data_IF_066105944494
#
_entry.id   IF_066105944494
#
_cell.length_a   1.000
_cell.length_b   1.000
_cell.length_c   1.000
_cell.angle_alpha   90.00
_cell.angle_beta   90.00
_cell.angle_gamma   90.00
#
_symmetry.space_group_name_H-M   'P 1'
#
loop_
_entity.id
_entity.type
_entity.pdbx_description
1 polymer ?
#
# COMPACT_ATOMS: atom_id res chain seq x y z
N UNK A 1 12.37 19.12 25.88
CA UNK A 1 11.39 18.73 27.43
C UNK A 1 11.34 17.28 26.49
N UNK A 2 11.34 16.41 27.46
CA UNK A 2 10.98 14.92 27.33
C UNK A 2 10.43 14.35 27.88
N UNK A 3 9.41 13.58 27.15
CA UNK A 3 8.42 12.65 28.28
C UNK A 3 8.31 11.25 27.71
N UNK A 4 9.43 11.11 26.79
CA UNK A 4 9.47 9.22 25.81
C UNK A 4 10.70 8.88 27.05
N UNK A 5 10.40 7.33 26.86
CA UNK A 5 11.67 6.32 27.54
C UNK A 5 13.50 6.52 27.06
N UNK A 6 13.06 7.40 25.97
CA UNK A 6 14.27 7.21 25.82
C UNK A 6 14.80 8.98 25.67
N UNK A 7 15.80 9.53 25.89
CA UNK A 7 16.41 11.09 25.12
C UNK A 7 17.48 11.02 24.01
N UNK A 8 17.29 11.57 23.22
CA UNK A 8 18.67 11.53 22.57
C UNK A 8 19.75 12.58 22.06
N UNK A 9 20.26 11.60 22.64
CA UNK A 9 22.02 11.94 23.32
C UNK A 9 23.17 12.40 22.24
N UNK A 10 22.97 11.91 21.19
CA UNK A 10 24.16 11.94 19.86
C UNK A 10 23.37 12.08 18.75
N UNK A 11 23.61 12.91 17.80
CA UNK A 11 23.02 12.84 16.38
C UNK A 11 24.37 13.32 15.34
N UNK A 12 24.73 12.01 14.62
CA UNK A 12 25.88 12.49 13.43
C UNK A 12 24.94 12.42 12.41
N UNK A 13 24.14 13.50 11.42
CA UNK A 13 24.06 13.68 10.00
C UNK A 13 24.27 12.96 9.53
N UNK A 14 22.95 12.45 8.46
CA UNK A 14 23.11 11.02 7.82
C UNK A 14 23.92 9.69 8.07
N UNK A 15 24.28 9.47 9.98
CA UNK A 15 25.19 8.79 10.06
C UNK A 15 24.36 7.88 11.13
N UNK A 16 24.07 8.39 12.33
CA UNK A 16 23.82 7.61 13.51
C UNK A 16 22.62 8.54 14.33
N UNK A 17 22.00 8.16 15.10
CA UNK A 17 21.52 8.86 16.34
C UNK A 17 21.65 7.75 17.26
N UNK A 18 21.84 8.50 18.46
CA UNK A 18 22.05 7.46 19.86
C UNK A 18 20.98 8.26 20.72
N UNK A 19 20.30 7.08 21.58
CA UNK A 19 19.26 7.40 22.45
C UNK A 19 19.69 6.73 23.66
N UNK A 20 19.72 7.21 24.74
CA UNK A 20 19.88 7.09 25.95
C UNK A 20 18.67 6.65 26.92
N UNK A 21 18.58 6.00 27.58
CA UNK A 21 17.54 5.57 29.14
C UNK A 21 17.00 6.99 29.76
N UNK A 22 15.89 7.33 29.78
CA UNK A 22 15.27 8.29 30.26
C UNK A 22 15.09 8.01 31.99
N UNK A 23 15.97 8.36 32.79
CA UNK A 23 15.66 7.94 34.28
C UNK A 23 14.36 8.90 34.53
N UNK A 24 14.51 9.99 34.12
CA UNK A 24 12.55 10.34 34.41
C UNK A 24 11.69 9.74 33.76
N UNK A 25 11.85 9.01 33.08
CA UNK A 25 10.25 8.25 32.52
C UNK A 25 9.43 7.57 33.67
N UNK A 26 8.35 7.91 33.50
CA UNK A 26 7.30 7.32 34.37
C UNK A 26 7.33 6.25 34.63
N UNK A 27 7.69 5.17 33.81
CA UNK A 27 7.49 3.68 33.60
C UNK A 27 9.14 3.27 33.14
N UNK A 28 9.77 3.92 33.53
CA UNK A 28 11.85 3.15 33.71
C UNK A 28 11.79 1.79 33.60
N UNK A 29 11.00 1.14 34.71
CA UNK A 29 11.13 -0.34 34.40
C UNK A 29 10.83 -0.97 33.12
N UNK A 30 10.03 -0.77 32.48
CA UNK A 30 9.62 -1.26 31.54
C UNK A 30 10.99 -1.50 30.59
N UNK A 31 11.27 -0.59 30.67
CA UNK A 31 12.71 0.02 29.80
C UNK A 31 13.92 -1.11 29.66
N UNK A 32 13.99 -1.88 28.81
CA UNK A 32 14.78 -3.20 28.83
C UNK A 32 16.56 -2.32 28.07
N UNK A 33 16.50 -1.77 27.85
CA UNK A 33 17.61 -0.96 27.17
C UNK A 33 18.80 0.04 27.57
N UNK A 34 19.40 0.37 28.21
CA UNK A 34 20.22 1.68 28.43
C UNK A 34 20.38 2.38 27.07
N UNK A 35 20.69 1.78 26.10
CA UNK A 35 21.20 2.77 24.90
C UNK A 35 20.58 2.16 23.71
N UNK A 36 20.21 2.65 22.62
CA UNK A 36 19.79 2.35 21.45
C UNK A 36 20.03 3.32 20.03
N UNK A 37 21.30 2.55 19.33
CA UNK A 37 21.82 3.40 18.47
C UNK A 37 20.37 2.88 16.87
N UNK A 38 20.11 3.90 16.53
CA UNK A 38 19.76 4.37 14.66
C UNK A 38 20.53 4.58 14.41
N UNK A 39 21.37 3.46 13.29
CA UNK A 39 22.34 3.80 12.05
C UNK A 39 21.64 4.11 10.97
N UNK A 40 21.73 4.79 10.23
CA UNK A 40 20.95 5.73 9.14
C UNK A 40 22.37 4.91 7.96
N UNK A 41 22.03 4.02 6.91
CA UNK A 41 22.79 3.44 5.64
C UNK A 41 22.06 4.06 4.29
N UNK A 42 22.47 3.81 3.20
CA UNK A 42 21.75 4.50 1.52
C UNK A 42 20.68 3.17 1.65
N UNK A 43 21.26 1.65 1.53
CA UNK A 43 20.57 0.81 0.73
C UNK A 43 20.06 -0.28 2.10
N UNK A 44 18.94 -0.69 1.47
CA UNK A 44 18.47 -1.85 2.57
C UNK A 44 19.60 -3.36 1.93
N UNK A 45 20.75 -3.41 1.44
CA UNK A 45 21.56 -4.24 1.59
C UNK A 45 22.43 -4.15 2.26
N UNK A 46 23.26 -3.07 2.75
CA UNK A 46 24.27 -2.32 3.19
C UNK A 46 23.28 -2.90 5.30
N UNK A 47 22.52 -2.05 5.27
CA UNK A 47 21.43 -2.77 6.70
C UNK A 47 21.98 -4.18 6.79
N UNK A 48 21.54 -5.04 6.08
CA UNK A 48 21.21 -6.35 5.44
C UNK A 48 22.98 -7.36 6.12
N UNK A 49 23.73 -6.58 5.55
CA UNK A 49 24.91 -6.93 5.40
C UNK A 49 25.82 -6.36 7.54
N UNK A 50 25.34 -5.52 7.59
CA UNK A 50 25.55 -5.08 9.01
C UNK A 50 24.62 -6.00 9.76
N UNK A 51 23.62 -6.10 9.92
CA UNK A 51 22.97 -7.59 10.73
C UNK A 51 23.72 -8.90 10.83
N UNK A 52 24.30 -9.36 9.24
CA UNK A 52 25.21 -10.23 9.26
C UNK A 52 26.68 -10.29 9.73
N UNK A 53 26.98 -9.67 10.09
CA UNK A 53 28.16 -9.24 10.47
C UNK A 53 28.00 -8.68 12.22
N UNK A 54 26.65 -8.49 12.55
CA UNK A 54 26.97 -8.42 14.20
C UNK A 54 26.87 -6.92 14.14
N UNK A 55 27.00 -6.04 13.41
CA UNK A 55 27.65 -4.53 13.83
C UNK A 55 25.83 -3.71 14.05
N UNK A 56 24.47 -4.60 13.67
CA UNK A 56 23.37 -4.13 13.99
C UNK A 56 22.62 -5.50 14.82
N UNK A 57 21.32 -5.13 15.79
CA UNK A 57 21.17 -5.91 16.49
C UNK A 57 19.28 -6.19 15.42
N UNK A 58 19.00 -5.35 14.46
CA UNK A 58 18.05 -5.67 13.91
C UNK A 58 17.52 -4.60 12.67
N UNK A 59 17.24 -5.19 11.60
CA UNK A 59 17.10 -5.23 10.29
C UNK A 59 15.34 -5.21 9.26
N UNK A 60 15.24 -3.60 8.92
CA UNK A 60 13.63 -4.43 8.13
C UNK A 60 14.08 -5.37 7.10
N UNK A 61 13.97 -6.41 6.18
CA UNK A 61 14.05 -7.07 5.33
C UNK A 61 13.60 -6.59 4.24
N UNK A 62 13.79 -6.64 3.08
CA UNK A 62 13.09 -6.34 1.54
C UNK A 62 12.65 -7.53 0.99
N UNK A 63 11.32 -7.45 0.44
CA UNK A 63 10.54 -8.14 -0.41
C UNK A 63 11.80 -9.52 -0.67
N UNK A 64 12.62 -8.73 -1.26
CA UNK A 64 13.58 -10.37 -1.86
C UNK A 64 14.44 -11.15 -0.96
N UNK A 65 14.51 -10.04 -0.11
CA UNK A 65 14.99 -10.92 1.08
C UNK A 65 14.26 -11.40 2.00
N UNK A 66 12.97 -11.45 2.15
CA UNK A 66 12.24 -12.14 2.67
C UNK A 66 11.67 -13.98 2.06
N UNK A 67 11.04 -13.42 0.70
CA UNK A 67 11.37 -14.51 -0.37
C UNK A 67 12.45 -15.50 -0.38
N UNK A 68 13.53 -14.87 -0.31
CA UNK A 68 14.87 -15.79 -0.48
C UNK A 68 14.95 -16.52 0.85
N UNK A 69 15.23 -15.76 2.48
CA UNK A 69 15.01 -16.54 3.83
C UNK A 69 13.51 -17.21 3.89
N UNK A 70 12.57 -17.11 3.53
CA UNK A 70 11.32 -18.01 3.81
C UNK A 70 11.44 -19.50 3.07
N UNK A 71 11.89 -19.13 1.64
CA UNK A 71 11.73 -20.02 0.67
C UNK A 71 12.42 -20.92 1.25
N UNK A 72 13.84 -21.17 2.21
CA UNK A 72 14.43 -21.86 2.62
C UNK A 72 14.50 -22.21 4.23
N UNK A 73 13.77 -22.90 4.57
CA UNK A 73 13.99 -23.51 6.16
C UNK A 73 15.26 -23.32 6.60
N UNK A 74 16.21 -24.10 5.84
CA UNK A 74 17.59 -24.27 6.30
C UNK A 74 18.22 -23.04 6.45
N UNK A 75 17.92 -21.79 6.13
CA UNK A 75 18.75 -20.61 6.06
C UNK A 75 18.92 -20.08 7.56
N UNK A 76 20.00 -19.76 7.87
CA UNK A 76 20.42 -19.66 9.17
C UNK A 76 19.68 -18.16 9.97
N UNK A 77 19.61 -17.70 9.18
CA UNK A 77 18.60 -16.69 9.46
C UNK A 77 16.86 -16.53 9.71
N UNK A 78 16.50 -18.06 9.43
CA UNK A 78 15.06 -17.99 8.86
C UNK A 78 14.01 -18.02 10.50
N UNK A 79 15.01 -18.84 11.76
CA UNK A 79 14.54 -18.56 13.06
C UNK A 79 14.38 -17.13 13.28
N UNK A 80 15.36 -16.65 12.72
CA UNK A 80 15.24 -15.05 13.54
C UNK A 80 14.26 -14.01 12.84
N UNK A 81 13.61 -14.07 11.68
CA UNK A 81 12.35 -13.51 11.01
C UNK A 81 11.64 -13.60 12.38
N UNK A 82 10.98 -12.12 12.45
CA UNK A 82 9.99 -12.11 13.00
C UNK A 82 8.71 -11.09 12.22
N UNK A 83 7.58 -11.60 12.42
CA UNK A 83 6.47 -10.68 10.95
C UNK A 83 6.37 -9.11 11.91
N UNK A 84 6.50 -8.37 11.12
CA UNK A 84 6.27 -7.25 11.32
C UNK A 84 4.49 -6.66 12.34
N UNK A 85 4.55 -5.75 13.31
CA UNK A 85 3.20 -5.41 13.68
C UNK A 85 2.34 -4.68 12.62
N UNK A 86 0.88 -5.16 12.44
CA UNK A 86 0.34 -4.97 11.46
C UNK A 86 -0.09 -3.27 11.91
N UNK A 87 0.36 -2.75 10.58
CA UNK A 87 -0.23 -1.33 9.92
C UNK A 87 -1.45 -0.64 11.10
N UNK A 88 -1.12 0.07 11.72
CA UNK A 88 -2.69 1.62 12.39
C UNK A 88 -3.05 2.01 10.79
N UNK A 89 -2.54 1.99 9.62
CA UNK A 89 -3.07 2.82 8.64
C UNK A 89 -3.79 1.90 6.92
N UNK A 90 -4.74 2.29 6.94
CA UNK A 90 -5.31 1.88 6.00
C UNK A 90 -5.03 2.35 4.38
N UNK A 91 -5.00 1.70 3.67
CA UNK A 91 -4.74 2.51 1.98
C UNK A 91 -5.61 2.26 1.17
N UNK A 92 -6.41 2.80 0.54
CA UNK A 92 -7.35 3.05 -0.73
C UNK A 92 -7.53 3.54 -1.86
N UNK A 93 -8.37 2.90 -3.02
CA UNK A 93 -8.33 4.81 -3.69
C UNK A 93 -9.28 5.37 -3.91
N UNK A 94 -8.91 6.06 -3.33
CA UNK A 94 -10.16 7.78 -3.39
C UNK A 94 -10.02 8.35 -4.74
N UNK A 95 -11.56 7.82 -5.60
CA UNK A 95 -11.40 8.38 -7.21
C UNK A 95 -11.48 9.91 -7.12
N UNK A 96 -11.37 10.32 -7.87
CA UNK A 96 -10.98 11.86 -7.95
C UNK A 96 -12.56 11.98 -9.16
N UNK A 97 -13.15 12.93 -8.52
CA UNK A 97 -14.74 12.87 -9.68
C UNK A 97 -14.38 14.00 -10.25
N UNK A 98 -13.20 15.01 -10.13
CA UNK A 98 -13.42 16.17 -10.75
C UNK A 98 -11.97 16.46 -11.34
N UNK A 99 -11.29 15.42 -11.90
CA UNK A 99 -10.16 15.57 -12.82
C UNK A 99 -9.66 16.47 -13.57
N UNK A 100 -8.91 17.55 -13.75
CA UNK A 100 -8.37 17.86 -14.90
C UNK A 100 -7.24 16.80 -15.63
N UNK A 101 -7.27 17.47 -16.95
CA UNK A 101 -6.10 17.70 -17.79
C UNK A 101 -4.53 18.26 -17.51
N UNK A 102 -3.67 18.09 -17.75
CA UNK A 102 -2.32 19.02 -17.18
C UNK A 102 -2.78 20.34 -17.92
N UNK A 103 -3.10 20.61 -18.91
CA UNK A 103 -3.67 21.85 -19.51
C UNK A 103 -4.65 22.79 -18.60
N UNK A 104 -5.65 22.10 -17.10
CA UNK A 104 -6.02 22.74 -16.28
C UNK A 104 -7.98 22.61 -16.72
N UNK A 105 -7.75 22.21 -17.75
CA UNK A 105 -9.38 21.63 -18.46
C UNK A 105 -10.04 20.44 -17.48
N UNK A 106 -10.91 20.69 -17.21
CA UNK A 106 -11.66 19.44 -16.75
C UNK A 106 -11.75 18.27 -17.76
N UNK A 107 -11.20 17.14 -17.44
CA UNK A 107 -11.25 15.66 -17.98
C UNK A 107 -12.35 15.01 -18.10
N UNK A 108 -13.59 15.28 -18.81
CA UNK A 108 -14.75 15.24 -19.04
C UNK A 108 -14.70 13.63 -19.40
N UNK A 109 -14.16 13.23 -20.04
CA UNK A 109 -13.87 11.27 -20.28
C UNK A 109 -13.80 10.79 -18.90
N UNK A 110 -12.78 10.70 -17.70
CA UNK A 110 -12.62 10.59 -17.07
C UNK A 110 -14.05 10.70 -16.01
N UNK A 111 -14.44 11.94 -15.65
CA UNK A 111 -14.81 12.55 -14.97
C UNK A 111 -16.87 11.78 -15.25
N UNK A 112 -17.16 11.35 -16.69
CA UNK A 112 -18.63 11.24 -16.42
C UNK A 112 -18.05 9.73 -16.15
N UNK A 113 -16.97 9.13 -16.71
CA UNK A 113 -16.90 7.63 -16.47
C UNK A 113 -16.92 7.12 -15.08
N UNK A 114 -16.18 7.70 -13.82
CA UNK A 114 -16.19 7.77 -13.15
C UNK A 114 -17.44 7.72 -12.13
N UNK A 115 -17.92 8.58 -12.45
CA UNK A 115 -19.29 8.71 -11.92
C UNK A 115 -20.42 7.48 -12.26
N UNK A 116 -20.31 6.77 -13.20
CA UNK A 116 -20.62 5.67 -13.20
C UNK A 116 -20.62 4.88 -12.58
N UNK A 117 -21.67 4.05 -12.10
CA UNK A 117 -22.26 3.12 -10.92
C UNK A 117 -21.11 1.71 -11.31
N UNK A 118 -21.62 1.40 -12.78
CA UNK A 118 -21.16 -0.02 -13.19
C UNK A 118 -19.66 -0.09 -13.49
N UNK A 119 -19.06 1.24 -13.75
CA UNK A 119 -17.82 1.40 -14.28
C UNK A 119 -17.19 1.41 -12.99
N UNK A 120 -17.68 2.01 -12.10
CA UNK A 120 -16.66 1.66 -10.58
C UNK A 120 -16.83 0.02 -9.90
N UNK A 121 -17.82 -0.45 -10.58
CA UNK A 121 -17.87 -1.74 -10.32
C UNK A 121 -17.38 -2.58 -10.43
N UNK A 122 -17.22 -2.56 -12.41
CA UNK A 122 -16.27 -3.32 -13.02
C UNK A 122 -14.53 -3.12 -12.74
N UNK A 123 -13.93 -2.56 -12.13
CA UNK A 123 -13.28 -1.90 -11.67
C UNK A 123 -13.11 -2.30 -10.07
N UNK A 124 -13.89 -2.50 -9.51
CA UNK A 124 -13.68 -3.19 -7.71
C UNK A 124 -13.70 -4.62 -8.22
N UNK A 125 -14.63 -5.43 -8.70
CA UNK A 125 -14.74 -6.88 -8.86
C UNK A 125 -13.86 -7.45 -9.86
N UNK A 126 -13.77 -7.26 -11.13
CA UNK A 126 -13.09 -7.10 -11.78
C UNK A 126 -11.01 -7.06 -11.47
N UNK A 127 -10.79 -6.00 -10.47
CA UNK A 127 -9.55 -5.78 -10.57
C UNK A 127 -8.47 -6.78 -9.58
N UNK A 128 -7.88 -7.85 -10.04
CA UNK A 128 -7.51 -8.65 -9.07
C UNK A 128 -6.31 -7.90 -8.76
N UNK A 129 -5.70 -7.95 -7.39
CA UNK A 129 -4.43 -6.99 -6.70
C UNK A 129 -3.60 -7.90 -6.24
N UNK A 130 -3.85 -9.16 -6.20
CA UNK A 130 -2.56 -10.03 -5.55
C UNK A 130 -1.62 -9.83 -5.58
N UNK A 131 -1.11 -9.48 -6.90
CA UNK A 131 0.55 -9.40 -7.14
C UNK A 131 1.16 -7.80 -6.36
N UNK A 132 -0.09 -7.20 -6.41
CA UNK A 132 0.46 -5.94 -5.91
C UNK A 132 0.67 -6.08 -4.65
N UNK A 133 -0.72 -6.72 -3.86
CA UNK A 133 -0.37 -6.92 -2.38
C UNK A 133 1.04 -7.94 -2.23
N UNK A 134 1.26 -8.71 -2.59
CA UNK A 134 2.63 -9.52 -2.74
C UNK A 134 4.05 -8.62 -2.84
N UNK A 135 3.94 -7.17 -3.39
CA UNK A 135 5.00 -6.10 -2.92
C UNK A 135 5.03 -5.41 -1.46
N UNK A 136 4.04 -5.58 -0.65
CA UNK A 136 3.98 -5.34 0.68
C UNK A 136 4.01 -6.60 1.80
N UNK A 137 3.44 -7.92 1.47
CA UNK A 137 3.49 -8.96 2.12
C UNK A 137 4.09 -10.38 1.18
N UNK A 138 5.29 -10.50 0.76
CA UNK A 138 5.49 -11.02 0.42
C UNK A 138 5.09 -12.85 -0.06
N UNK A 139 4.88 -13.19 1.63
CA UNK A 139 5.02 -14.71 2.17
C UNK A 139 3.05 -14.66 1.97
N UNK A 140 2.13 -13.83 2.56
CA UNK A 140 1.16 -13.96 2.37
C UNK A 140 0.61 -12.63 1.96
N UNK A 141 1.06 -12.39 0.63
CA UNK A 141 -0.29 -11.26 0.13
C UNK A 141 -1.80 -10.75 0.36
N UNK A 142 -2.73 -12.01 0.64
CA UNK A 142 -4.00 -11.60 1.27
C UNK A 142 -4.44 -10.74 2.76
N UNK A 143 -3.29 -10.65 3.04
CA UNK A 143 -3.42 -10.07 4.69
C UNK A 143 -3.02 -8.64 4.30
N UNK A 144 -2.35 -8.05 2.96
CA UNK A 144 -3.16 -6.47 3.06
C UNK A 144 -3.87 -6.34 2.30
N UNK A 145 -5.06 -7.40 2.38
CA UNK A 145 -6.32 -6.86 2.05
C UNK A 145 -7.32 -6.14 2.98
N UNK A 146 -7.43 -5.17 2.36
CA UNK A 146 -8.27 -4.40 3.81
C UNK A 146 -10.00 -3.34 3.14
N UNK A 147 -10.48 -4.05 3.77
CA UNK A 147 -12.48 -4.26 3.57
C UNK A 147 -13.15 -3.06 4.03
N UNK A 148 -12.33 -2.15 5.01
CA UNK A 148 -13.11 -1.79 5.65
C UNK A 148 -11.63 0.13 5.77
N UNK A 149 -12.47 1.02 6.44
CA UNK A 149 -11.41 2.44 6.49
C UNK A 149 -11.05 2.02 7.99
N UNK A 150 -11.12 0.73 8.54
CA UNK A 150 -10.59 0.59 10.10
C UNK A 150 -9.80 -0.55 9.82
N UNK A 151 -8.44 -0.91 10.35
CA UNK A 151 -7.80 -1.83 10.23
C UNK A 151 -8.36 -2.36 11.47
N UNK A 152 -7.52 -4.22 10.99
CA UNK A 152 -7.83 -5.16 12.21
C UNK A 152 -7.23 -4.50 13.74
N UNK A 153 -7.61 -5.46 14.81
CA UNK A 153 -7.30 -5.26 16.04
C UNK A 153 -7.19 -3.29 16.09
N UNK A 154 -7.97 -2.94 15.80
CA UNK A 154 -7.85 -1.41 16.32
C UNK A 154 -9.01 -0.94 17.10
N UNK A 155 -10.47 -1.96 16.61
CA UNK A 155 -11.39 -1.67 17.30
C UNK A 155 -11.94 -3.06 17.33
N UNK A 156 -12.93 -3.34 18.67
CA UNK A 156 -13.24 -4.61 18.81
C UNK A 156 -14.42 -4.17 20.17
N UNK A 157 -15.26 -5.34 19.57
CA UNK A 157 -16.88 -5.53 20.45
C UNK A 157 -16.68 -5.55 21.87
N UNK A 158 -17.38 -5.45 22.78
CA UNK A 158 -17.76 -6.18 24.03
C UNK A 158 -16.98 -7.80 24.58
N UNK A 159 -17.27 -8.05 23.49
CA UNK A 159 -17.22 -9.59 23.25
C UNK A 159 -15.66 -10.07 22.99
N UNK A 160 -15.44 -9.02 22.66
CA UNK A 160 -14.09 -9.39 22.06
C UNK A 160 -14.02 -9.45 20.44
N UNK A 161 -15.07 -9.61 19.56
CA UNK A 161 -14.95 -9.42 17.98
C UNK A 161 -14.38 -8.37 17.16
N UNK A 162 -13.64 -8.64 16.56
CA UNK A 162 -13.12 -7.53 15.50
C UNK A 162 -14.11 -7.05 14.81
N UNK A 163 -14.11 -5.49 14.90
CA UNK A 163 -14.92 -4.65 14.01
C UNK A 163 -14.77 -4.75 12.60
N UNK A 164 -13.77 -5.54 12.05
CA UNK A 164 -13.17 -5.64 10.51
C UNK A 164 -14.22 -6.95 10.43
N UNK A 165 -14.36 -7.96 11.35
CA UNK A 165 -14.79 -9.35 10.84
C UNK A 165 -16.94 -8.62 10.79
N UNK A 166 -17.27 -8.01 11.69
CA UNK A 166 -18.45 -7.67 11.73
C UNK A 166 -19.02 -6.54 10.06
N UNK A 167 -18.05 -5.91 9.44
CA UNK A 167 -18.21 -5.15 8.32
C UNK A 167 -18.07 -6.40 6.81
N UNK A 168 -17.00 -7.26 7.18
CA UNK A 168 -16.60 -7.98 6.59
C UNK A 168 -18.44 -8.95 5.60
N UNK A 169 -18.49 -9.70 7.68
CA UNK A 169 -20.10 -9.89 7.30
C UNK A 169 -21.01 -9.40 6.60
N UNK A 170 -21.25 -8.29 7.16
CA UNK A 170 -22.25 -7.25 6.84
C UNK A 170 -22.51 -7.04 4.84
N UNK A 171 -21.16 -7.05 4.28
CA UNK A 171 -20.79 -7.02 3.18
C UNK A 171 -20.78 -7.93 2.53
N UNK A 172 -20.82 -9.22 3.04
CA UNK A 172 -21.49 -10.27 2.48
C UNK A 172 -20.17 -10.98 1.76
N UNK A 173 -18.75 -10.67 2.16
CA UNK A 173 -18.10 -11.40 1.36
C UNK A 173 -17.66 -12.54 1.64
N UNK A 174 -17.23 -13.18 0.37
CA UNK A 174 -17.42 -15.07 0.36
C UNK A 174 -15.76 -15.28 1.31
N UNK A 175 -16.18 -16.41 2.11
CA UNK A 175 -14.39 -16.87 2.29
C UNK A 175 -13.34 -16.30 1.77
N UNK A 176 -11.81 -16.71 2.64
CA UNK A 176 -10.81 -16.76 1.59
C UNK A 176 -10.83 -17.79 0.61
N UNK A 177 -10.37 -17.91 -0.25
CA UNK A 177 -9.93 -19.12 -1.19
C UNK A 177 -8.27 -19.45 -1.10
N UNK A 178 -7.64 -18.39 -0.12
CA UNK A 178 -5.87 -18.44 -0.32
C UNK A 178 -5.56 -18.21 -1.50
N UNK A 179 -6.39 -18.03 -2.64
CA UNK A 179 -5.58 -17.76 -3.89
C UNK A 179 -5.78 -15.98 -4.73
N UNK A 180 -6.93 -15.43 -4.00
CA UNK A 180 -7.67 -14.37 -4.76
C UNK A 180 -7.84 -13.02 -3.59
N UNK A 181 -7.76 -12.14 -3.49
CA UNK A 181 -8.85 -10.90 -2.76
C UNK A 181 -10.28 -11.31 -2.87
N UNK A 182 -11.04 -11.37 -1.64
CA UNK A 182 -12.03 -11.56 -1.57
C UNK A 182 -13.20 -10.53 -2.04
N UNK A 183 -12.98 -9.63 -2.66
CA UNK A 183 -13.76 -8.79 -3.04
C UNK A 183 -13.61 -9.75 -4.85
N UNK A 184 -12.55 -9.76 -5.45
CA UNK A 184 -12.63 -10.30 -6.74
C UNK A 184 -13.50 -11.48 -7.50
N UNK A 185 -14.10 -10.93 -8.52
CA UNK A 185 -14.83 -11.97 -8.69
C UNK A 185 -14.97 -11.23 -10.44
N UNK A 186 -14.41 -12.41 -11.03
CA UNK A 186 -13.90 -12.35 -12.89
C UNK A 186 -15.51 -12.04 -13.28
N UNK A 187 -16.36 -12.63 -12.63
CA UNK A 187 -17.78 -12.84 -13.79
C UNK A 187 -18.28 -11.57 -13.66
N UNK A 188 -18.83 -11.44 -12.31
CA UNK A 188 -19.26 -9.73 -12.10
C UNK A 188 -18.23 -8.79 -12.41
N UNK A 189 -16.92 -8.72 -12.56
CA UNK A 189 -16.52 -7.67 -13.47
C UNK A 189 -16.71 -7.82 -14.77
N UNK A 190 -16.45 -8.68 -15.09
CA UNK A 190 -17.10 -8.76 -17.14
C UNK A 190 -18.71 -8.15 -16.87
N UNK A 191 -19.93 -8.55 -16.37
CA UNK A 191 -21.00 -8.35 -16.53
C UNK A 191 -21.01 -7.13 -16.13
N UNK A 192 -20.55 -6.22 -15.30
CA UNK A 192 -20.07 -4.66 -14.86
C UNK A 192 -19.20 -3.59 -15.91
N UNK A 193 -18.28 -4.44 -16.85
CA UNK A 193 -17.60 -3.91 -17.70
C UNK A 193 -18.81 -3.42 -19.21
N UNK A 194 -19.38 -4.82 -19.38
CA UNK A 194 -19.99 -4.73 -20.22
C UNK A 194 -21.20 -3.67 -20.36
N UNK A 195 -21.93 -3.70 -19.24
CA UNK A 195 -23.20 -2.54 -19.06
C UNK A 195 -22.52 -1.04 -18.71
N UNK A 196 -21.12 -0.74 -17.79
CA UNK A 196 -20.41 0.46 -18.31
C UNK A 196 -19.96 0.89 -19.37
N UNK A 197 -19.73 -0.02 -20.32
CA UNK A 197 -19.38 0.09 -21.69
C UNK A 197 -20.72 1.03 -22.25
N UNK A 198 -21.37 -0.19 -22.36
CA UNK A 198 -22.95 0.44 -23.25
C UNK A 198 -23.37 1.72 -22.65
N UNK A 199 -23.77 2.19 -21.22
CA UNK A 199 -24.03 3.19 -20.65
C UNK A 199 -22.90 4.22 -20.80
N UNK A 200 -21.96 4.06 -20.71
CA UNK A 200 -20.63 5.21 -21.31
C UNK A 200 -20.85 5.56 -22.34
N UNK A 201 -20.65 4.48 -23.65
CA UNK A 201 -21.08 5.06 -24.89
C UNK A 201 -21.44 6.11 -25.16
N UNK A 202 -22.87 5.31 -24.43
CA UNK A 202 -24.22 6.36 -25.04
C UNK A 202 -24.34 8.11 -24.05
N UNK A 203 -23.40 8.09 -22.95
CA UNK A 203 -22.92 9.30 -22.63
C UNK A 203 -21.85 9.95 -23.41
N UNK A 204 -20.93 9.11 -24.55
CA UNK A 204 -20.23 10.00 -25.60
C UNK A 204 -18.55 9.73 -24.77
N UNK A 205 -18.73 8.71 -23.77
CA UNK A 205 -17.36 8.27 -23.46
C UNK A 205 -16.76 7.44 -24.28
N UNK A 206 -15.30 8.30 -24.48
CA UNK A 206 -14.33 7.19 -25.32
C UNK A 206 -13.81 6.25 -24.55
N UNK A 207 -13.13 5.03 -25.23
CA UNK A 207 -11.97 3.88 -24.47
C UNK A 207 -11.07 3.96 -25.59
N UNK A 208 -9.99 3.24 -24.43
CA UNK A 208 -9.85 3.28 -23.33
C UNK A 208 -9.90 4.41 -22.33
N UNK A 209 -10.98 4.30 -21.58
CA UNK A 209 -10.23 5.60 -20.36
C UNK A 209 -9.21 5.54 -20.04
N UNK A 210 -8.34 6.84 -19.64
CA UNK A 210 -7.26 6.85 -18.67
C UNK A 210 -7.47 7.29 -17.12
N UNK A 211 -6.69 6.44 -16.94
CA UNK A 211 -6.38 6.29 -15.00
C UNK A 211 -4.82 6.90 -15.05
N UNK A 212 -4.65 8.14 -14.41
CA UNK A 212 -3.81 8.74 -14.07
C UNK A 212 -3.10 8.91 -12.79
N UNK A 213 -1.85 8.04 -12.68
CA UNK A 213 -1.28 7.31 -11.46
C UNK A 213 -0.15 8.49 -11.29
N UNK A 214 -0.11 8.99 -10.25
CA UNK A 214 1.30 9.96 -9.87
C UNK A 214 1.96 9.17 -8.79
N UNK A 215 3.50 9.09 -8.97
CA UNK A 215 4.43 8.64 -8.12
C UNK A 215 5.91 9.97 -7.89
N UNK A 216 6.80 9.75 -7.27
CA UNK A 216 7.55 10.54 -7.05
C UNK A 216 8.33 10.02 -8.25
N UNK A 217 9.01 10.45 -9.13
CA UNK A 217 10.21 10.56 -9.92
C UNK A 217 11.50 9.85 -9.40
N UNK A 218 11.99 10.32 -8.48
CA UNK A 218 13.49 9.49 -7.69
C UNK A 218 12.88 8.38 -6.81
N UNK A 219 11.79 7.71 -6.73
CA UNK A 219 11.97 6.63 -5.91
C UNK A 219 11.65 5.75 -6.68
N UNK A 220 12.09 5.13 -7.01
CA UNK A 220 12.38 3.67 -7.99
C UNK A 220 11.51 2.30 -7.28
N UNK A 221 10.91 2.37 -5.74
CA UNK A 221 10.48 1.97 -5.15
C UNK A 221 8.93 1.26 -5.77
N UNK A 222 8.51 2.72 -5.16
CA UNK A 222 6.94 3.43 -5.76
C UNK A 222 7.10 3.11 -7.36
N UNK A 223 7.96 3.49 -8.46
CA UNK A 223 7.70 2.87 -9.62
C UNK A 223 7.39 1.74 -10.07
N UNK A 224 8.28 0.59 -9.36
CA UNK A 224 8.08 -0.58 -9.58
C UNK A 224 6.94 -1.42 -8.75
N UNK A 225 6.21 -0.72 -7.70
CA UNK A 225 4.92 -1.15 -7.49
C UNK A 225 3.33 -0.54 -8.35
N UNK A 226 3.98 0.77 -9.17
CA UNK A 226 3.06 1.18 -9.83
C UNK A 226 3.04 0.84 -11.12
N UNK A 227 4.32 -0.35 -11.70
CA UNK A 227 4.40 -1.23 -13.21
C UNK A 227 3.31 -2.59 -12.55
N UNK A 228 3.56 -2.95 -11.31
CA UNK A 228 3.15 -3.85 -10.85
C UNK A 228 1.34 -3.72 -10.87
N UNK A 229 0.84 -2.83 -10.29
CA UNK A 229 -0.30 -2.29 -10.09
C UNK A 229 -1.10 -1.66 -11.99
N UNK A 230 -0.18 -1.22 -12.81
CA UNK A 230 -0.23 -1.08 -14.27
C UNK A 230 -1.09 -2.57 -14.69
N UNK A 231 0.38 -3.39 -14.53
CA UNK A 231 0.08 -5.01 -15.32
C UNK A 231 -1.43 -5.38 -14.30
N UNK A 232 -1.42 -5.36 -13.28
CA UNK A 232 -3.22 -6.01 -12.94
C UNK A 232 -4.05 -5.45 -13.61
N UNK A 233 -4.13 -3.79 -13.92
CA UNK A 233 -4.89 -2.79 -14.98
C UNK A 233 -4.96 -3.52 -16.18
N UNK A 234 -4.09 -3.91 -16.85
CA UNK A 234 -3.66 -4.07 -18.30
C UNK A 234 -4.29 -5.99 -18.47
N UNK A 235 -3.99 -6.75 -17.26
CA UNK A 235 -4.52 -8.32 -17.27
C UNK A 235 -5.37 -8.23 -16.99
N UNK A 236 -6.17 -7.79 -16.00
CA UNK A 236 -7.68 -8.19 -15.47
C UNK A 236 -9.14 -7.48 -16.06
N UNK A 237 -8.62 -6.19 -16.44
CA UNK A 237 -9.48 -4.78 -17.10
C UNK A 237 -9.08 -5.32 -18.69
N UNK A 238 -8.22 -4.80 -19.29
CA UNK A 238 -7.52 -5.12 -20.20
C UNK A 238 -8.05 -3.43 -21.13
N UNK A 239 -6.56 -3.38 -21.57
CA UNK A 239 -6.26 -2.02 -21.98
C UNK A 239 -7.19 -1.09 -22.96
N UNK A 240 -7.54 -1.89 -23.73
CA UNK A 240 -9.21 -1.44 -24.24
C UNK A 240 -10.50 -1.02 -23.34
N UNK A 241 -10.21 -0.83 -22.45
CA UNK A 241 -10.93 -0.41 -21.27
C UNK A 241 -11.05 0.38 -20.48
N UNK A 242 -9.64 0.35 -19.87
CA UNK A 242 -8.42 1.33 -19.05
C UNK A 242 -7.62 0.72 -19.66
N UNK A 243 -6.88 2.64 -19.77
CA UNK A 243 -5.68 2.53 -19.67
C UNK A 243 -4.68 3.05 -18.48
N UNK A 244 -4.13 2.34 -17.82
CA UNK A 244 -3.42 3.34 -16.86
C UNK A 244 -1.83 3.68 -17.04
N UNK A 245 -2.12 4.80 -16.76
CA UNK A 245 -0.90 5.93 -17.04
C UNK A 245 0.17 5.94 -15.70
N UNK A 246 1.23 5.61 -15.60
CA UNK A 246 2.01 6.16 -14.87
C UNK A 246 2.71 7.59 -15.33
N UNK A 247 2.77 8.50 -14.35
CA UNK A 247 3.33 9.32 -14.22
C UNK A 247 3.95 10.07 -12.78
N UNK A 248 4.93 10.78 -13.15
CA UNK A 248 5.67 10.84 -12.24
C UNK A 248 5.84 12.82 -12.07
N UNK A 249 6.36 12.84 -10.22
CA UNK A 249 6.36 14.58 -9.86
C UNK A 249 7.68 14.57 -9.27
N UNK A 250 7.78 15.81 -9.40
CA UNK A 250 9.47 16.15 -8.69
C UNK A 250 9.83 16.24 -7.56
N UNK A 251 9.27 17.42 -7.16
CA UNK A 251 9.49 18.30 -6.10
C UNK A 251 7.97 17.96 -4.54
N UNK A 252 7.21 18.28 -5.00
CA UNK A 252 5.84 18.51 -4.30
C UNK A 252 4.48 18.17 -4.90
N UNK A 253 3.75 16.72 -4.41
CA UNK A 253 2.81 15.85 -4.53
C UNK A 253 1.45 17.25 -4.62
N UNK A 254 1.59 17.47 -3.34
CA UNK A 254 0.78 18.66 -3.23
C UNK A 254 0.44 20.09 -4.41
N UNK A 255 1.50 20.70 -4.74
CA UNK A 255 1.34 21.67 -5.72
C UNK A 255 1.98 20.89 -7.30
N UNK A 256 1.99 19.70 -7.69
CA UNK A 256 2.11 19.37 -8.94
C UNK A 256 0.89 18.61 -9.51
N UNK A 257 0.24 17.68 -8.40
CA UNK A 257 -0.68 16.55 -8.55
C UNK A 257 -1.90 17.16 -7.81
N UNK A 258 -2.38 17.07 -6.65
CA UNK A 258 -3.33 17.20 -5.92
C UNK A 258 -3.90 18.88 -5.95
N UNK A 259 -3.11 19.58 -5.90
CA UNK A 259 -3.97 21.16 -6.36
C UNK A 259 -4.57 21.41 -7.32
N UNK A 260 -3.81 21.10 -8.65
CA UNK A 260 -4.39 21.08 -10.22
C UNK A 260 -5.15 19.70 -10.37
N UNK A 261 -5.48 18.94 -9.54
CA UNK A 261 -6.32 17.80 -9.54
C UNK A 261 -6.08 16.31 -10.89
N UNK A 262 -4.97 16.56 -10.95
CA UNK A 262 -4.38 15.86 -12.28
C UNK A 262 -4.60 14.22 -12.12
N UNK A 263 -4.54 13.85 -11.15
CA UNK A 263 -4.66 12.36 -10.86
C UNK A 263 -6.44 11.77 -10.62
N UNK A 264 -6.03 10.04 -11.25
CA UNK A 264 -7.45 9.74 -11.05
C UNK A 264 -7.66 9.39 -9.78
N UNK A 265 -6.82 9.10 -8.28
CA UNK A 265 -6.97 8.64 -7.55
C UNK A 265 -5.91 8.93 -6.77
#
# INVERSE_FOLDING_TARGET
WYNGCYTMTSYIQGNEKVFTKNPKYWDTESVRFDTATHRMVESWDTAYQLYQTGDVDYVKLTESMIKTISENPDHELYQYMVPDKPSTMSYQFHWNYAKNKEDGTPDTNWNTAIANEAFRKSIYYGLNLYDYFGRFNAVEPLQCENSSYTCRNLARTSDGVDYVDLVEERMGLPESDGKNPRRYDAEKGAEYKKQAIEELTALGVTFPVDVDFYVPGANQTQLDNALVLQNSFDKYLGSDYVKFNIKTYISSFSKEVREPRVQSF
#
